data_IF_280261359481
#
_entry.id   IF_280261359481
#
_cell.length_a   1.000
_cell.length_b   1.000
_cell.length_c   1.000
_cell.angle_alpha   90.00
_cell.angle_beta   90.00
_cell.angle_gamma   90.00
#
_symmetry.space_group_name_H-M   'P 1'
#
loop_
_entity.id
_entity.type
_entity.pdbx_description
1 polymer ?
#
# COMPACT_ATOMS: atom_id res chain seq x y z
N UNK A 1 1.83 23.76 -5.70
CA UNK A 1 0.17 23.28 -6.78
C UNK A 1 0.83 21.33 -6.89
N UNK A 2 0.01 20.74 -7.54
CA UNK A 2 0.24 19.62 -7.54
C UNK A 2 0.43 19.49 -8.98
N UNK A 3 1.63 18.53 -9.95
CA UNK A 3 1.79 18.88 -11.24
C UNK A 3 1.43 17.34 -11.83
N UNK A 4 1.15 16.75 -11.00
CA UNK A 4 0.83 15.39 -11.04
C UNK A 4 1.83 14.14 -11.43
N UNK A 5 2.83 14.50 -10.92
CA UNK A 5 4.84 13.54 -11.14
C UNK A 5 4.29 12.92 -10.71
N UNK A 6 4.78 11.56 -10.80
CA UNK A 6 5.05 9.85 -10.30
C UNK A 6 5.40 10.10 -8.77
N UNK A 7 4.39 9.71 -8.00
CA UNK A 7 4.79 9.67 -6.57
C UNK A 7 5.13 11.33 -5.98
N UNK A 8 4.61 11.84 -6.51
CA UNK A 8 3.79 13.29 -5.55
C UNK A 8 2.55 13.32 -4.76
N UNK A 9 2.73 13.95 -3.41
CA UNK A 9 2.03 13.48 -2.65
C UNK A 9 1.47 15.24 -2.06
N UNK A 10 -0.12 15.45 -2.26
CA UNK A 10 -0.88 16.52 -1.46
C UNK A 10 -1.29 15.56 -0.57
N UNK A 11 -1.50 16.42 0.77
CA UNK A 11 -2.27 16.05 1.90
C UNK A 11 -3.37 17.31 2.21
N UNK A 12 -4.57 17.12 1.71
CA UNK A 12 -5.71 18.12 1.88
C UNK A 12 -6.56 17.69 3.79
N UNK A 13 -6.68 18.81 4.25
CA UNK A 13 -7.23 18.81 5.56
C UNK A 13 -8.50 19.33 5.01
N UNK A 14 -9.74 18.19 5.98
CA UNK A 14 -10.88 19.34 5.91
C UNK A 14 -11.64 19.65 4.80
N UNK A 15 -11.51 19.11 4.01
CA UNK A 15 -12.59 19.58 2.51
C UNK A 15 -13.59 19.31 3.11
N UNK A 16 -14.46 20.48 2.51
CA UNK A 16 -15.95 20.54 2.80
C UNK A 16 -16.63 19.48 1.91
N UNK A 17 -17.94 19.25 2.33
CA UNK A 17 -18.87 18.29 1.75
C UNK A 17 -18.07 16.38 1.71
N UNK A 18 -17.07 16.20 2.41
CA UNK A 18 -16.55 14.85 2.25
C UNK A 18 -16.72 14.53 3.61
N UNK A 19 -16.96 13.32 4.08
CA UNK A 19 -16.69 12.82 5.15
C UNK A 19 -15.34 12.32 5.65
N UNK A 20 -14.49 11.73 5.01
CA UNK A 20 -13.10 12.10 5.58
C UNK A 20 -12.40 13.03 6.22
N UNK A 21 -11.66 13.29 6.87
CA UNK A 21 -10.89 14.25 7.68
C UNK A 21 -9.82 14.67 7.06
N UNK A 22 -9.07 14.01 5.94
CA UNK A 22 -7.83 14.33 5.13
C UNK A 22 -8.51 13.48 3.71
N UNK A 23 -7.66 13.81 3.11
CA UNK A 23 -7.57 13.47 1.50
C UNK A 23 -6.43 13.64 1.36
N UNK A 24 -5.73 12.14 0.68
CA UNK A 24 -4.41 12.32 -0.12
C UNK A 24 -4.46 12.25 -1.00
N UNK A 25 -4.11 13.29 -1.94
CA UNK A 25 -3.57 12.97 -3.44
C UNK A 25 -2.55 12.72 -3.93
N UNK A 26 -2.33 11.72 -4.92
CA UNK A 26 -1.22 11.17 -5.38
C UNK A 26 -0.81 11.28 -6.99
N UNK A 27 0.42 11.85 -7.48
CA UNK A 27 0.60 11.85 -8.77
C UNK A 27 0.97 10.69 -9.27
N UNK A 28 -0.19 10.14 -9.89
CA UNK A 28 0.53 8.62 -11.08
C UNK A 28 1.15 9.31 -12.48
N UNK A 29 1.57 9.99 -12.74
CA UNK A 29 2.07 10.42 -13.58
C UNK A 29 0.57 10.27 -15.41
N UNK A 30 0.77 9.94 -16.38
CA UNK A 30 0.37 9.93 -17.41
C UNK A 30 -0.24 8.22 -17.55
N UNK A 31 -1.61 8.52 -17.26
CA UNK A 31 -2.64 7.52 -17.30
C UNK A 31 -2.06 6.45 -18.37
N UNK A 32 -1.57 6.87 -19.78
CA UNK A 32 -0.83 6.02 -20.82
C UNK A 32 0.62 5.00 -20.76
N UNK A 33 1.37 5.78 -19.44
CA UNK A 33 2.49 5.21 -19.05
C UNK A 33 2.34 4.64 -17.81
N UNK A 34 1.65 4.25 -17.02
CA UNK A 34 1.49 3.77 -16.01
C UNK A 34 1.68 1.82 -16.04
N UNK A 35 2.50 0.97 -16.20
CA UNK A 35 3.03 0.25 -15.87
C UNK A 35 3.59 -0.36 -14.49
N UNK A 36 3.33 -1.68 -14.46
CA UNK A 36 3.70 -2.75 -12.73
C UNK A 36 4.46 -1.85 -12.04
N UNK A 37 5.79 -1.52 -12.18
CA UNK A 37 6.91 -0.52 -11.53
C UNK A 37 6.38 0.95 -11.02
N UNK A 38 6.28 0.96 -11.70
CA UNK A 38 5.60 2.96 -11.16
C UNK A 38 4.12 2.74 -10.65
N UNK A 39 3.59 1.11 -10.82
CA UNK A 39 1.98 0.88 -9.74
C UNK A 39 2.62 0.75 -8.67
N UNK A 40 3.67 -0.03 -8.41
CA UNK A 40 4.69 -0.29 -7.12
C UNK A 40 4.62 0.85 -6.40
N UNK A 41 5.69 1.26 -7.54
CA UNK A 41 6.14 3.17 -6.48
C UNK A 41 5.15 3.77 -6.39
N UNK A 42 4.15 3.72 -6.89
CA UNK A 42 2.94 4.65 -6.23
C UNK A 42 2.07 4.07 -5.32
N UNK A 43 2.11 2.46 -5.05
CA UNK A 43 1.44 2.43 -3.37
C UNK A 43 2.71 2.57 -3.01
N UNK A 44 3.92 1.80 -2.97
CA UNK A 44 4.77 2.10 -1.91
C UNK A 44 5.13 3.81 -0.94
N UNK A 45 4.83 4.72 -1.93
CA UNK A 45 4.79 5.74 -1.65
C UNK A 45 3.53 6.17 -0.49
N UNK A 46 2.77 5.80 -1.49
CA UNK A 46 1.04 6.06 -0.41
C UNK A 46 1.39 5.49 0.89
N UNK A 47 1.65 4.33 1.15
CA UNK A 47 1.78 3.68 2.28
C UNK A 47 2.92 3.98 3.39
N UNK A 48 3.65 4.51 2.75
CA UNK A 48 4.88 5.48 3.66
C UNK A 48 4.09 6.94 4.05
N UNK A 49 3.91 7.31 3.11
CA UNK A 49 2.60 8.68 3.45
C UNK A 49 1.86 8.35 4.84
N UNK A 50 1.34 7.74 4.53
CA UNK A 50 -0.14 7.18 5.18
C UNK A 50 0.47 6.65 6.38
N UNK A 51 1.48 6.20 6.44
CA UNK A 51 2.19 5.67 8.20
C UNK A 51 2.93 7.23 8.98
N UNK A 52 3.53 8.10 7.76
CA UNK A 52 4.47 8.82 8.60
C UNK A 52 3.42 10.24 9.00
N UNK A 53 2.03 10.37 7.95
CA UNK A 53 0.89 11.19 9.07
C UNK A 53 0.24 10.72 9.99
N UNK A 54 0.48 9.65 10.51
CA UNK A 54 0.12 8.65 11.19
C UNK A 54 -1.70 8.18 10.93
N UNK A 55 -1.86 7.96 10.13
CA UNK A 55 -3.11 7.58 9.93
C UNK A 55 -3.61 6.01 9.91
N UNK A 56 -4.65 5.61 11.15
CA UNK A 56 -4.93 4.41 10.69
C UNK A 56 -5.53 3.69 10.31
N UNK A 57 -6.56 4.24 9.66
CA UNK A 57 -7.32 4.18 8.28
C UNK A 57 -7.34 4.80 7.17
N UNK A 58 -7.28 3.79 6.06
CA UNK A 58 -7.30 4.32 4.59
C UNK A 58 -8.31 3.48 3.88
N UNK A 59 -9.06 4.18 2.92
CA UNK A 59 -9.44 4.19 2.04
C UNK A 59 -9.05 4.46 0.84
N UNK A 60 -8.55 3.12 -0.25
CA UNK A 60 -7.89 3.34 -1.36
C UNK A 60 -8.36 3.36 -2.65
N UNK A 61 -8.86 4.38 -3.26
CA UNK A 61 -8.65 4.59 -4.98
C UNK A 61 -7.71 4.12 -6.30
N UNK A 62 -6.77 3.91 -5.49
CA UNK A 62 -5.46 3.63 -6.28
C UNK A 62 -5.35 2.39 -7.98
N UNK A 63 -6.65 1.46 -7.04
CA UNK A 63 -7.07 0.19 -7.08
C UNK A 63 -7.92 0.14 -8.81
N UNK A 64 -8.55 1.57 -9.10
CA UNK A 64 -9.32 2.23 -10.16
C UNK A 64 -8.37 2.57 -11.57
N UNK A 65 -7.42 2.52 -11.22
CA UNK A 65 -6.18 2.88 -12.13
C UNK A 65 -5.59 2.21 -13.52
N UNK A 66 -5.83 2.50 -14.44
CA UNK A 66 -5.85 2.05 -15.94
C UNK A 66 -4.21 1.47 -15.58
N UNK A 67 -3.62 0.29 -15.50
CA UNK A 67 -2.83 -0.20 -15.69
C UNK A 67 -2.34 -1.85 -16.35
N UNK A 68 -1.78 -0.47 -17.64
CA UNK A 68 -1.13 -1.87 -18.84
C UNK A 68 -1.12 -3.24 -18.75
N UNK A 69 -2.64 -3.58 -19.19
CA UNK A 69 -2.53 -5.00 -19.71
C UNK A 69 -2.98 -5.85 -17.83
N UNK A 70 -3.09 -5.30 -17.24
CA UNK A 70 -3.33 -6.12 -15.58
C UNK A 70 -4.78 -5.61 -15.27
N UNK A 71 -5.85 -6.32 -14.45
CA UNK A 71 -7.41 -6.97 -14.36
C UNK A 71 -7.02 -6.29 -12.77
N UNK A 72 -8.15 -5.76 -12.26
CA UNK A 72 -8.11 -5.84 -10.99
C UNK A 72 -8.02 -6.99 -9.33
N UNK A 73 -8.22 -8.03 -9.80
CA UNK A 73 -6.99 -8.75 -9.46
C UNK A 73 -5.73 -8.38 -8.66
N UNK A 74 -5.19 -8.51 -10.42
CA UNK A 74 -3.80 -8.20 -9.56
C UNK A 74 -3.55 -6.94 -9.59
N UNK A 75 -3.85 -5.97 -9.56
CA UNK A 75 -3.60 -4.39 -9.09
C UNK A 75 -3.91 -4.54 -7.58
N UNK A 76 -5.21 -5.32 -7.14
CA UNK A 76 -5.48 -5.41 -5.86
C UNK A 76 -4.13 -6.21 -4.62
N UNK A 77 -4.03 -7.22 -5.77
CA UNK A 77 -3.43 -8.32 -4.65
C UNK A 77 -1.58 -7.33 -4.78
N UNK A 78 -1.07 -6.91 -5.77
CA UNK A 78 -0.11 -5.92 -6.04
C UNK A 78 -0.12 -5.14 -4.82
N UNK A 79 -1.19 -4.42 -4.74
CA UNK A 79 -1.29 -3.23 -3.70
C UNK A 79 -0.89 -4.02 -2.34
N UNK A 80 -1.46 -5.35 -1.91
CA UNK A 80 -1.35 -6.03 -0.65
C UNK A 80 -0.19 -6.24 -0.76
N UNK A 81 0.45 -6.65 -1.47
CA UNK A 81 2.05 -7.45 -1.53
C UNK A 81 2.55 -6.44 -0.87
N UNK A 82 2.86 -4.86 -1.63
CA UNK A 82 3.82 -4.05 -1.96
C UNK A 82 3.34 -2.97 -0.58
N UNK A 83 2.36 -3.09 -0.07
CA UNK A 83 1.92 -2.42 1.37
C UNK A 83 2.52 -3.38 2.34
N UNK A 84 2.73 -4.69 2.81
CA UNK A 84 3.38 -5.62 3.48
C UNK A 84 4.68 -5.31 3.26
N UNK A 85 5.26 -5.49 2.07
CA UNK A 85 6.71 -5.29 1.82
C UNK A 85 7.23 -3.61 2.27
N UNK A 86 6.03 -2.87 1.97
CA UNK A 86 7.04 -1.08 2.98
C UNK A 86 7.01 -1.20 4.06
N UNK A 87 6.32 -1.61 4.65
CA UNK A 87 6.16 -1.66 5.92
C UNK A 87 6.87 -2.43 7.11
N UNK A 88 7.26 -3.39 6.12
CA UNK A 88 8.51 -4.95 6.77
C UNK A 88 9.21 -4.28 7.65
N UNK A 89 9.47 -4.23 8.84
CA UNK A 89 10.74 -3.79 9.65
C UNK A 89 11.36 -5.76 10.54
N UNK A 90 12.74 -5.41 10.68
CA UNK A 90 13.46 -6.75 11.48
C UNK A 90 13.58 -5.89 12.87
N UNK A 91 13.18 -6.21 14.00
CA UNK A 91 13.16 -5.14 14.71
C UNK A 91 13.36 -6.53 16.04
N UNK A 92 13.52 -7.65 15.83
CA UNK A 92 13.51 -8.79 16.94
C UNK A 92 14.81 -8.65 17.58
N UNK A 93 16.43 -8.39 17.09
CA UNK A 93 17.16 -8.47 18.17
C UNK A 93 17.61 -7.12 18.15
N UNK A 94 16.95 -6.27 18.22
CA UNK A 94 16.79 -4.54 18.38
C UNK A 94 16.62 -4.21 20.24
N UNK A 95 17.61 -3.71 20.75
CA UNK A 95 17.00 -3.40 22.27
C UNK A 95 15.81 -2.49 22.82
N UNK A 96 16.61 -1.51 21.41
CA UNK A 96 15.49 0.02 21.49
C UNK A 96 14.50 -0.70 20.16
N UNK A 97 13.05 -1.21 20.49
CA UNK A 97 12.36 -0.48 19.21
C UNK A 97 11.50 0.42 18.80
N UNK A 98 11.49 0.97 17.60
CA UNK A 98 10.62 2.17 17.66
C UNK A 98 9.42 1.72 17.43
N UNK A 99 8.07 1.62 18.11
CA UNK A 99 6.90 1.62 17.86
C UNK A 99 6.41 2.81 17.14
N UNK A 100 6.00 2.77 16.06
CA UNK A 100 5.18 3.92 15.27
C UNK A 100 4.20 4.27 16.50
N UNK A 101 3.69 5.05 16.62
CA UNK A 101 2.41 5.94 17.52
C UNK A 101 1.19 5.73 16.82
N UNK A 102 0.96 5.60 15.67
CA UNK A 102 0.13 5.00 15.16
C UNK A 102 -0.10 4.66 13.61
N UNK A 103 -0.16 3.31 13.98
CA UNK A 103 0.43 2.29 12.71
C UNK A 103 -0.45 2.66 11.95
N UNK A 104 -1.39 2.57 10.50
CA UNK A 104 -1.72 1.96 9.45
C UNK A 104 -2.33 0.38 10.28
N UNK A 105 -3.45 0.85 10.55
CA UNK A 105 -4.05 -0.22 10.91
C UNK A 105 -5.45 -1.45 9.93
N UNK A 106 -5.48 -0.74 9.11
CA UNK A 106 -6.56 -1.07 7.88
C UNK A 106 -6.72 -0.16 6.98
N UNK A 107 -6.64 -1.03 5.99
CA UNK A 107 -6.62 -0.45 4.69
C UNK A 107 -7.68 -0.96 3.02
N UNK A 108 -8.78 0.07 2.86
CA UNK A 108 -9.71 -0.75 2.35
C UNK A 108 -9.69 -0.18 0.94
N UNK A 109 -9.59 -1.56 0.28
CA UNK A 109 -9.57 -1.11 -1.73
C UNK A 109 -10.47 -1.11 -2.30
N UNK A 110 -11.07 0.19 -3.10
CA UNK A 110 -12.28 0.49 -3.79
C UNK A 110 -12.30 -0.37 -4.77
N UNK A 111 -13.66 -0.70 -5.21
CA UNK A 111 -13.71 -1.45 -6.62
C UNK A 111 -14.38 -1.13 -7.33
N UNK A 112 -14.55 -1.01 -8.68
CA UNK A 112 -15.23 -0.18 -9.66
C UNK A 112 -16.96 -0.78 -9.61
N UNK A 113 -17.00 -2.63 -9.66
CA UNK A 113 -18.05 -3.01 -9.94
C UNK A 113 -18.19 -3.90 -8.47
N UNK A 114 -19.60 -4.57 -8.30
CA UNK A 114 -19.84 -5.40 -7.08
C UNK A 114 -19.37 -6.87 -7.87
N UNK A 115 -19.25 -7.00 -9.04
CA UNK A 115 -18.83 -8.16 -9.19
C UNK A 115 -17.35 -8.55 -9.38
N UNK A 116 -16.87 -7.62 -9.23
CA UNK A 116 -15.35 -7.67 -9.14
C UNK A 116 -15.01 -7.71 -7.59
N UNK A 117 -15.67 -7.52 -6.44
CA UNK A 117 -15.50 -7.92 -4.92
C UNK A 117 -14.96 -9.27 -4.74
N UNK A 118 -15.98 -10.60 -5.60
CA UNK A 118 -15.16 -11.59 -4.92
C UNK A 118 -14.11 -11.85 -5.90
N UNK A 119 -13.21 -11.26 -6.36
CA UNK A 119 -12.21 -11.44 -6.93
C UNK A 119 -11.08 -10.68 -6.50
N UNK A 120 -11.56 -9.46 -5.65
CA UNK A 120 -10.84 -8.68 -4.73
C UNK A 120 -10.43 -9.24 -3.55
N UNK A 121 -11.73 -9.55 -3.12
CA UNK A 121 -11.27 -10.53 -1.68
C UNK A 121 -10.44 -11.70 -1.75
N UNK A 122 -10.26 -12.54 -3.04
CA UNK A 122 -9.43 -13.59 -3.12
C UNK A 122 -8.06 -12.78 -3.50
N UNK A 123 -8.01 -11.58 -4.12
CA UNK A 123 -6.83 -10.98 -4.44
C UNK A 123 -6.25 -10.71 -3.09
N UNK A 124 -6.89 -10.19 -2.10
CA UNK A 124 -6.13 -9.92 -1.00
C UNK A 124 -5.83 -11.05 0.03
N UNK A 125 -6.78 -12.49 -0.06
CA UNK A 125 -5.94 -13.30 0.59
C UNK A 125 -5.22 -14.00 0.13
N UNK A 126 -4.56 -13.93 -0.83
CA UNK A 126 -3.55 -14.37 -1.78
C UNK A 126 -2.39 -13.67 -1.88
N UNK A 127 -2.76 -12.40 -1.40
CA UNK A 127 -1.69 -11.16 -1.02
C UNK A 127 -1.08 -11.74 -0.21
N UNK A 128 -2.06 -11.13 0.95
CA UNK A 128 -1.68 -11.57 2.47
C UNK A 128 -0.82 -13.09 2.39
N UNK A 129 -1.33 -14.04 1.84
CA UNK A 129 -0.44 -15.37 2.25
C UNK A 129 0.92 -15.04 1.46
N UNK A 130 0.99 -14.42 0.54
CA UNK A 130 1.96 -14.32 -0.15
C UNK A 130 3.04 -13.62 0.35
N UNK A 131 2.45 -12.19 0.66
CA UNK A 131 3.67 -11.11 1.64
C UNK A 131 3.78 -12.05 3.05
N UNK A 132 3.06 -12.61 3.71
CA UNK A 132 3.28 -13.58 4.49
C UNK A 132 4.59 -14.49 4.48
N UNK A 133 4.43 -15.43 3.31
CA UNK A 133 5.83 -16.27 3.04
C UNK A 133 7.04 -14.88 2.70
N UNK A 134 6.89 -14.14 2.16
CA UNK A 134 8.24 -13.01 1.64
C UNK A 134 8.66 -12.87 3.47
N UNK A 135 7.85 -12.35 4.19
CA UNK A 135 8.26 -11.84 5.17
C UNK A 135 8.72 -12.76 5.73
N UNK A 136 8.24 -14.33 6.25
CA UNK A 136 9.36 -15.23 7.04
C UNK A 136 10.11 -15.88 6.14
N UNK A 137 10.74 -15.65 4.74
CA UNK A 137 11.97 -15.58 4.38
C UNK A 137 12.72 -14.90 4.57
N UNK A 138 12.84 -13.39 4.65
CA UNK A 138 12.96 -12.63 4.89
C UNK A 138 13.46 -12.48 6.84
N UNK A 139 12.91 -12.64 7.44
CA UNK A 139 13.11 -12.96 9.12
C UNK A 139 14.07 -14.31 9.29
N UNK A 140 14.01 -14.86 8.66
CA UNK A 140 15.06 -16.17 8.61
C UNK A 140 16.17 -15.70 7.71
N UNK A 141 16.24 -15.10 6.77
CA UNK A 141 17.89 -14.64 5.88
C UNK A 141 17.91 -13.33 7.21
N UNK A 142 17.42 -12.61 7.63
CA UNK A 142 17.70 -11.31 8.84
C UNK A 142 18.80 -12.11 9.98
N UNK A 143 18.31 -13.15 10.56
CA UNK A 143 18.63 -14.28 11.64
C UNK A 143 20.20 -13.90 11.74
N UNK A 144 20.85 -14.07 12.15
CA UNK A 144 22.06 -14.31 12.22
C UNK A 144 22.54 -15.82 12.47
N UNK A 145 23.43 -16.17 12.57
CA UNK A 145 24.23 -17.76 11.99
C UNK A 145 24.22 -18.26 13.03
N UNK A 146 24.09 -18.05 14.34
CA UNK A 146 24.53 -18.58 15.79
C UNK A 146 22.65 -18.74 16.42
N UNK A 147 21.40 -17.94 15.41
CA UNK A 147 20.18 -18.59 16.07
C UNK A 147 19.53 -19.19 15.13
N UNK A 148 20.10 -19.33 13.63
CA UNK A 148 19.20 -19.90 12.63
C UNK A 148 20.19 -20.83 12.03
#
# INVERSE_FOLDING_TARGET
ELEGKPGQTLLLHHVPNVLSERILLIGCGKERELDERQYKQVIQKTINTLNDTGSMEAVCFLTELHVKGRNNYWKVRQAVETAKETLYSFDQLKTNKSEPRRPLRKMVFNVPTRRELTSGERAIQHGLAIAAGIKAAKDLGNMPPNIC
#
